data_IF_624458200088
#
_entry.id   IF_624458200088
#
_cell.length_a   1.000
_cell.length_b   1.000
_cell.length_c   1.000
_cell.angle_alpha   90.00
_cell.angle_beta   90.00
_cell.angle_gamma   90.00
#
_symmetry.space_group_name_H-M   'P 1'
#
loop_
_entity.id
_entity.type
_entity.pdbx_description
1 polymer ?
#
# COMPACT_ATOMS: atom_id res chain seq x y z
N UNK A 1 23.72 -50.37 -40.24
CA UNK A 1 24.05 -49.75 -39.17
C UNK A 1 23.56 -48.25 -39.06
N UNK A 2 22.22 -48.55 -38.51
CA UNK A 2 21.24 -47.02 -38.53
C UNK A 2 21.41 -47.14 -36.91
N UNK A 3 22.40 -45.61 -36.91
CA UNK A 3 22.34 -44.89 -35.60
C UNK A 3 21.76 -43.68 -35.48
N UNK A 4 20.07 -43.19 -35.44
CA UNK A 4 19.67 -42.42 -34.69
C UNK A 4 19.77 -41.67 -33.19
N UNK A 5 20.86 -40.33 -33.38
CA UNK A 5 21.08 -40.02 -32.31
C UNK A 5 19.72 -39.00 -32.02
N UNK A 6 19.11 -39.36 -31.07
CA UNK A 6 17.95 -38.62 -30.29
C UNK A 6 18.33 -37.46 -29.20
N UNK A 7 18.68 -36.54 -30.09
CA UNK A 7 18.84 -35.43 -28.97
C UNK A 7 17.15 -34.90 -28.69
N UNK A 8 17.51 -35.60 -27.03
CA UNK A 8 15.86 -34.61 -26.20
C UNK A 8 16.30 -33.08 -26.12
N UNK A 9 15.10 -32.60 -26.58
CA UNK A 9 15.17 -31.47 -26.44
C UNK A 9 14.58 -30.58 -25.37
N UNK A 10 15.17 -30.66 -23.95
CA UNK A 10 14.71 -30.01 -22.96
C UNK A 10 14.05 -28.98 -22.30
N UNK A 11 13.10 -28.76 -22.74
CA UNK A 11 12.43 -27.37 -22.53
C UNK A 11 12.09 -27.60 -20.99
N UNK A 12 12.75 -25.95 -20.58
CA UNK A 12 13.39 -25.45 -19.40
C UNK A 12 12.05 -24.20 -19.56
N UNK A 13 11.04 -24.75 -18.66
CA UNK A 13 9.97 -23.65 -18.66
C UNK A 13 10.32 -22.57 -17.47
N UNK A 14 10.38 -21.73 -17.52
CA UNK A 14 11.34 -20.48 -16.76
C UNK A 14 9.75 -19.96 -15.93
N UNK A 15 9.19 -20.06 -15.04
CA UNK A 15 8.04 -19.78 -14.01
C UNK A 15 8.52 -18.33 -13.63
N UNK A 16 8.01 -17.24 -14.36
CA UNK A 16 8.20 -15.70 -13.89
C UNK A 16 7.51 -15.91 -12.96
N UNK A 17 7.77 -15.90 -11.97
CA UNK A 17 6.92 -14.95 -10.67
C UNK A 17 6.74 -13.15 -11.19
N UNK A 18 5.63 -13.09 -11.02
CA UNK A 18 5.33 -11.33 -11.33
C UNK A 18 6.13 -10.82 -10.37
N UNK A 19 6.43 -9.96 -9.99
CA UNK A 19 6.98 -8.92 -8.75
C UNK A 19 5.63 -8.75 -7.94
N UNK A 20 5.90 -9.18 -6.69
CA UNK A 20 4.94 -8.61 -5.24
C UNK A 20 4.59 -7.69 -4.63
N UNK A 21 4.06 -6.68 -4.94
CA UNK A 21 3.67 -5.32 -4.71
C UNK A 21 4.19 -5.28 -2.99
N UNK A 22 4.21 -4.11 -3.47
CA UNK A 22 4.89 -3.53 -1.78
C UNK A 22 3.87 -3.86 -0.32
N UNK A 23 2.80 -3.45 -0.86
CA UNK A 23 1.94 -2.93 -0.10
C UNK A 23 0.90 -5.26 0.76
N UNK A 24 1.26 -5.88 -0.74
CA UNK A 24 1.18 -7.30 -0.36
C UNK A 24 1.84 -7.36 0.36
N UNK A 25 3.54 -7.31 0.21
CA UNK A 25 4.22 -8.02 1.02
C UNK A 25 4.80 -7.47 2.26
N UNK A 26 4.07 -6.52 2.49
CA UNK A 26 3.84 -5.21 4.51
C UNK A 26 2.82 -5.96 5.08
N UNK A 27 1.63 -6.05 3.99
CA UNK A 27 0.73 -6.98 4.45
C UNK A 27 0.96 -8.35 4.94
N UNK A 28 1.28 -8.98 4.34
CA UNK A 28 1.67 -10.60 4.84
C UNK A 28 2.72 -10.32 5.84
N UNK A 29 3.56 -9.82 5.78
CA UNK A 29 4.59 -9.96 6.90
C UNK A 29 4.39 -9.48 8.34
N UNK A 30 3.49 -8.32 8.38
CA UNK A 30 2.69 -7.50 9.26
C UNK A 30 1.28 -8.31 9.94
N UNK A 31 0.73 -9.06 9.18
CA UNK A 31 -0.13 -9.74 9.08
C UNK A 31 -1.67 -8.64 8.96
N UNK A 32 -1.26 -7.31 8.33
CA UNK A 32 -2.65 -6.59 8.25
C UNK A 32 -2.48 -6.66 6.28
N UNK A 33 -3.82 -6.57 6.51
CA UNK A 33 -4.89 -6.67 4.88
C UNK A 33 -3.88 -5.39 4.29
N UNK A 34 -3.68 -5.75 3.04
CA UNK A 34 -2.65 -5.23 2.09
C UNK A 34 -3.73 -3.53 1.63
N UNK A 35 -4.90 -3.85 1.29
CA UNK A 35 -6.36 -2.51 1.42
C UNK A 35 -6.12 -1.71 2.35
N UNK A 36 -5.80 -2.20 3.71
CA UNK A 36 -5.97 -0.86 4.80
C UNK A 36 -4.38 -0.30 4.81
N UNK A 37 -3.17 -0.83 4.81
CA UNK A 37 -2.24 0.01 3.99
C UNK A 37 -2.23 0.80 3.03
N UNK A 38 -3.10 0.21 1.74
CA UNK A 38 -3.31 1.27 0.55
C UNK A 38 -4.46 2.69 1.26
N UNK A 39 -5.40 2.25 1.91
CA UNK A 39 -6.28 2.86 2.66
C UNK A 39 -5.37 4.13 2.95
N UNK A 40 -4.74 4.05 4.59
CA UNK A 40 -3.78 4.90 5.02
C UNK A 40 -2.83 5.66 3.90
N UNK A 41 -2.44 4.93 2.81
CA UNK A 41 -1.34 5.73 1.83
C UNK A 41 -2.42 7.13 0.76
N UNK A 42 -3.63 6.10 0.61
CA UNK A 42 -4.22 7.05 -0.11
C UNK A 42 -4.59 8.65 0.68
N UNK A 43 -5.14 8.14 1.70
CA UNK A 43 -5.61 9.23 3.15
C UNK A 43 -3.91 10.26 2.67
N UNK A 44 -3.36 9.57 3.47
CA UNK A 44 -1.81 10.75 3.45
C UNK A 44 -1.25 11.31 2.76
N UNK A 45 -1.55 10.52 1.48
CA UNK A 45 -0.85 11.03 0.14
C UNK A 45 -1.10 11.10 -1.11
N UNK A 46 -2.12 10.40 -1.31
CA UNK A 46 -3.09 10.23 -2.66
C UNK A 46 -1.71 9.23 -3.20
N UNK A 47 -1.03 8.35 -2.65
CA UNK A 47 -0.23 7.27 -3.09
C UNK A 47 1.16 8.09 -3.41
N UNK A 48 1.60 9.43 -3.28
CA UNK A 48 2.40 9.93 -3.47
C UNK A 48 3.97 9.73 -2.25
N UNK A 49 4.82 9.26 -3.04
CA UNK A 49 5.86 9.10 -2.31
C UNK A 49 7.34 10.37 -1.84
N UNK A 50 7.06 11.19 -3.07
CA UNK A 50 7.42 12.10 -2.70
C UNK A 50 6.64 13.71 -1.79
N UNK A 51 5.76 12.89 -1.15
CA UNK A 51 4.82 13.69 -0.27
C UNK A 51 5.99 14.35 1.22
N UNK A 52 5.59 15.48 1.48
CA UNK A 52 6.22 16.41 2.56
C UNK A 52 5.33 17.05 3.30
N UNK A 53 4.73 16.87 4.52
CA UNK A 53 4.02 17.77 5.31
C UNK A 53 4.79 18.40 6.49
N UNK A 54 5.02 19.55 6.71
CA UNK A 54 5.79 20.62 7.84
C UNK A 54 5.27 21.30 8.51
N UNK A 55 3.45 20.79 8.72
CA UNK A 55 2.85 21.33 9.51
C UNK A 55 2.23 20.39 9.89
N UNK A 56 3.16 19.47 10.43
CA UNK A 56 1.89 18.46 11.57
C UNK A 56 2.22 18.91 12.83
N UNK A 57 1.20 18.63 13.82
CA UNK A 57 0.93 19.30 14.89
C UNK A 57 2.42 19.02 15.51
N UNK A 58 2.61 19.84 16.85
CA UNK A 58 4.15 19.43 17.74
C UNK A 58 5.41 19.89 16.55
N UNK A 59 5.22 20.39 15.63
CA UNK A 59 6.14 20.88 15.27
C UNK A 59 6.97 20.05 14.42
N UNK A 60 6.82 18.87 14.75
CA UNK A 60 7.19 17.86 13.38
C UNK A 60 6.57 17.50 12.26
N UNK A 61 7.22 16.94 11.19
CA UNK A 61 6.94 16.75 9.72
C UNK A 61 6.85 15.39 9.02
N UNK A 62 5.75 15.01 8.13
CA UNK A 62 5.41 14.17 8.02
C UNK A 62 6.38 13.88 6.84
N UNK A 63 6.76 12.58 6.01
CA UNK A 63 7.29 12.20 4.89
C UNK A 63 6.57 11.02 4.26
N UNK A 64 6.94 11.05 2.58
CA UNK A 64 6.78 9.77 1.94
C UNK A 64 4.93 9.45 1.50
N UNK A 65 4.62 8.02 1.45
CA UNK A 65 3.48 7.80 0.86
C UNK A 65 2.62 7.54 1.76
N UNK A 66 3.07 7.40 3.29
CA UNK A 66 2.41 6.67 4.10
C UNK A 66 2.61 8.23 5.30
N UNK A 67 2.81 9.20 4.89
CA UNK A 67 3.28 10.13 6.11
C UNK A 67 3.58 9.91 7.32
N UNK A 68 5.08 9.46 7.22
CA UNK A 68 5.51 8.84 8.49
C UNK A 68 6.25 10.11 9.23
N UNK A 69 5.45 10.51 10.11
CA UNK A 69 5.56 11.58 11.16
C UNK A 69 6.87 11.23 11.79
N UNK A 70 7.83 12.16 11.59
CA UNK A 70 9.46 12.58 12.39
C UNK A 70 9.64 12.25 13.75
N UNK A 71 8.52 12.40 14.69
CA UNK A 71 8.65 11.86 16.10
C UNK A 71 9.27 10.21 16.25
N UNK A 72 8.82 9.08 15.08
CA UNK A 72 9.58 8.35 15.20
C UNK A 72 10.91 7.81 14.24
N UNK A 73 11.31 8.80 14.07
CA UNK A 73 12.64 8.36 12.81
C UNK A 73 14.22 8.42 14.18
N UNK A 74 13.93 8.59 15.20
CA UNK A 74 14.82 8.06 16.31
C UNK A 74 14.96 6.66 16.62
N UNK A 75 13.59 5.99 16.56
CA UNK A 75 13.18 4.47 16.39
C UNK A 75 13.49 3.93 15.42
N UNK A 76 13.56 4.66 14.64
CA UNK A 76 13.30 3.79 13.07
C UNK A 76 15.30 3.80 12.46
N UNK A 77 15.89 5.13 13.36
CA UNK A 77 17.34 4.89 12.64
C UNK A 77 18.24 3.72 13.08
N UNK A 78 17.75 2.49 14.16
CA UNK A 78 17.65 1.48 14.20
C UNK A 78 17.59 0.40 13.20
N UNK A 79 17.16 0.30 12.42
CA UNK A 79 16.76 -0.49 10.96
C UNK A 79 17.10 1.01 9.97
N UNK A 80 17.81 1.48 10.51
CA UNK A 80 18.79 2.79 9.43
C UNK A 80 17.86 3.00 8.19
N UNK A 81 16.83 2.68 8.95
CA UNK A 81 16.06 3.62 8.09
C UNK A 81 16.00 5.51 8.34
N UNK A 82 15.70 5.97 7.05
CA UNK A 82 16.78 7.41 7.31
C UNK A 82 15.46 8.23 6.12
N UNK A 83 14.78 9.71 6.59
CA UNK A 83 14.29 10.96 5.80
C UNK A 83 13.78 10.05 4.02
N UNK A 84 15.69 10.04 3.76
CA UNK A 84 16.12 10.02 2.74
C UNK A 84 15.64 8.80 2.19
N UNK A 85 15.83 8.07 3.08
CA UNK A 85 15.32 6.34 2.47
C UNK A 85 13.54 6.30 2.57
N UNK A 86 13.28 7.16 3.18
CA UNK A 86 11.76 6.98 3.21
C UNK A 86 11.10 7.54 2.30
N UNK A 87 11.69 8.89 1.21
CA UNK A 87 11.34 9.79 0.40
C UNK A 87 11.96 9.09 -0.91
N UNK A 88 12.86 8.30 -1.25
CA UNK A 88 13.59 7.69 -2.25
C UNK A 88 12.74 6.12 -2.78
N UNK A 89 12.30 5.64 -1.32
CA UNK A 89 12.04 3.96 -1.49
C UNK A 89 10.71 4.00 -1.10
N UNK A 90 9.51 3.89 -1.77
CA UNK A 90 8.08 3.59 -1.90
C UNK A 90 7.82 2.54 -0.96
N UNK A 91 8.40 1.63 -0.55
CA UNK A 91 8.27 0.01 -0.34
C UNK A 91 9.20 0.44 1.17
N UNK A 92 10.02 0.81 1.40
CA UNK A 92 10.53 1.26 2.99
C UNK A 92 9.08 2.15 3.42
N UNK A 93 8.71 3.43 2.75
CA UNK A 93 7.57 3.98 3.44
C UNK A 93 6.48 2.87 3.69
N UNK A 94 5.94 2.00 3.07
CA UNK A 94 4.99 1.56 3.21
C UNK A 94 5.30 0.15 4.28
N UNK A 95 6.61 -0.50 4.44
CA UNK A 95 6.88 -1.05 5.23
C UNK A 95 7.00 -0.22 7.02
N UNK A 96 6.97 1.18 6.61
CA UNK A 96 7.51 1.41 7.94
C UNK A 96 5.62 1.52 8.21
N UNK A 97 4.59 2.65 7.49
CA UNK A 97 3.61 2.49 8.02
C UNK A 97 2.94 1.04 8.80
N UNK A 98 3.28 -0.08 7.47
CA UNK A 98 2.87 -1.25 8.45
C UNK A 98 3.43 -1.28 10.05
N UNK A 99 4.85 -1.26 10.16
CA UNK A 99 5.52 -1.34 11.32
C UNK A 99 4.68 -0.34 12.42
N UNK A 100 3.98 0.56 12.61
CA UNK A 100 4.09 1.59 13.00
C UNK A 100 1.93 0.82 13.79
N UNK A 101 1.63 0.38 12.19
CA UNK A 101 0.16 -0.06 12.78
C UNK A 101 -0.29 -1.29 13.11
N UNK A 102 0.98 -1.68 13.02
CA UNK A 102 1.24 -3.27 13.78
C UNK A 102 1.69 -3.24 15.22
N UNK A 103 2.38 -2.26 15.49
CA UNK A 103 2.91 -1.69 16.90
C UNK A 103 1.18 -1.24 17.75
N UNK A 104 0.28 -0.41 17.08
CA UNK A 104 -1.28 0.22 17.97
C UNK A 104 -1.95 -1.29 17.91
N UNK A 105 -1.88 -2.24 16.85
CA UNK A 105 -2.79 -3.94 17.00
C UNK A 105 -2.20 -4.48 18.09
N UNK A 106 -0.74 -4.51 18.43
CA UNK A 106 -0.32 -5.45 19.40
C UNK A 106 -0.42 -4.45 20.86
N UNK A 107 -0.65 -3.03 20.94
CA UNK A 107 -0.63 -2.80 21.84
C UNK A 107 -2.35 -2.31 22.36
N UNK A 108 -3.21 -1.90 21.45
CA UNK A 108 -4.38 -1.52 21.81
C UNK A 108 -5.60 -2.72 21.02
N UNK A 109 -4.84 -3.83 20.75
CA UNK A 109 -6.04 -4.66 19.59
C UNK A 109 -6.34 -3.90 18.38
N UNK A 110 -7.11 -5.35 17.64
CA UNK A 110 -7.38 -5.16 16.13
C UNK A 110 -8.83 -4.69 16.03
N UNK A 111 -8.92 -3.05 16.46
CA UNK A 111 -10.12 -2.36 16.43
C UNK A 111 -9.68 -1.12 15.65
N UNK A 112 -10.86 -0.25 15.11
CA UNK A 112 -11.04 0.86 14.30
C UNK A 112 -10.39 2.17 15.00
N UNK A 113 -10.40 2.07 16.69
CA UNK A 113 -9.61 3.03 17.07
C UNK A 113 -8.29 2.67 16.94
N UNK A 114 -7.57 2.10 17.24
CA UNK A 114 -6.43 1.65 16.51
C UNK A 114 -5.78 2.19 15.36
N UNK A 115 -6.27 1.57 14.40
CA UNK A 115 -6.64 2.27 13.33
C UNK A 115 -6.44 4.04 13.24
N UNK A 116 -7.32 4.84 13.93
CA UNK A 116 -7.23 5.71 13.94
C UNK A 116 -6.27 6.02 15.13
N UNK A 117 -5.34 5.45 15.63
CA UNK A 117 -4.02 5.75 16.22
C UNK A 117 -3.00 5.97 15.35
N UNK A 118 -2.98 5.08 14.05
CA UNK A 118 -1.94 5.56 13.27
C UNK A 118 -1.74 7.22 12.75
N UNK A 119 -2.44 8.25 12.87
CA UNK A 119 -2.47 9.52 12.71
C UNK A 119 -2.43 10.37 13.87
N UNK A 120 -2.89 9.97 15.66
CA UNK A 120 -3.55 10.52 16.34
C UNK A 120 -2.36 9.89 17.72
N UNK A 121 -1.96 8.96 17.27
CA UNK A 121 -1.28 8.35 18.52
C UNK A 121 -2.40 8.36 19.87
N UNK A 122 -1.92 7.44 20.81
CA UNK A 122 -2.97 6.82 22.14
C UNK A 122 -3.61 7.87 22.99
N UNK A 123 -2.98 9.16 22.80
CA UNK A 123 -3.76 10.10 23.75
C UNK A 123 -5.44 9.91 23.61
N UNK A 124 -5.73 10.25 25.45
CA UNK A 124 -7.22 10.05 25.23
C UNK A 124 -7.65 11.33 24.77
N UNK A 125 -7.08 12.43 24.99
CA UNK A 125 -7.36 13.32 24.65
C UNK A 125 -7.88 13.62 22.98
N UNK A 126 -7.47 13.27 22.02
CA UNK A 126 -7.54 12.92 20.86
C UNK A 126 -8.69 11.90 20.50
N UNK A 127 -9.87 11.34 21.13
CA UNK A 127 -10.26 10.43 20.89
C UNK A 127 -11.30 10.61 19.78
N UNK A 128 -11.64 12.00 19.51
CA UNK A 128 -12.87 12.66 18.60
C UNK A 128 -12.18 11.90 16.77
N UNK A 129 -10.75 12.81 17.24
CA UNK A 129 -9.73 13.14 15.60
C UNK A 129 -9.35 11.37 15.31
N UNK A 130 -9.25 10.77 16.35
CA UNK A 130 -9.02 9.40 15.53
C UNK A 130 -10.53 8.69 15.62
N UNK A 131 -11.33 9.40 15.77
CA UNK A 131 -12.32 8.11 14.98
C UNK A 131 -13.26 8.79 13.99
N UNK A 132 -12.86 10.08 13.81
CA UNK A 132 -12.90 10.91 12.31
C UNK A 132 -11.60 10.20 11.39
N UNK A 133 -10.75 10.20 11.48
CA UNK A 133 -9.48 9.27 10.60
C UNK A 133 -10.05 7.92 10.76
N UNK A 134 -10.32 7.60 11.90
CA UNK A 134 -10.71 5.90 11.46
C UNK A 134 -11.95 5.45 10.93
N UNK A 135 -12.97 6.27 10.68
CA UNK A 135 -13.90 6.49 9.73
C UNK A 135 -13.65 6.68 7.99
N UNK A 136 -12.84 7.77 7.92
CA UNK A 136 -12.08 7.81 6.72
C UNK A 136 -11.52 6.63 5.86
N UNK A 137 -10.48 5.86 6.71
CA UNK A 137 -10.17 4.96 6.65
C UNK A 137 -10.95 3.68 6.12
N UNK A 138 -11.77 3.37 7.25
CA UNK A 138 -13.01 2.62 7.02
C UNK A 138 -13.16 2.15 5.57
N UNK A 139 -14.13 4.02 4.80
CA UNK A 139 -14.38 4.59 3.53
C UNK A 139 -13.60 3.88 2.95
N UNK A 140 -12.65 4.49 2.70
CA UNK A 140 -11.22 3.70 1.84
C UNK A 140 -11.05 2.52 1.77
N UNK A 141 -11.21 1.56 3.07
CA UNK A 141 -10.84 0.29 2.83
C UNK A 141 -11.87 -0.77 2.54
N UNK A 142 -13.56 -0.24 1.99
CA UNK A 142 -14.48 -0.92 2.26
C UNK A 142 -14.63 -0.47 0.40
N UNK A 143 -13.86 0.56 -0.07
CA UNK A 143 -14.01 0.73 -1.44
C UNK A 143 -13.37 -0.31 -2.08
N UNK A 144 -12.29 -0.31 -1.67
CA UNK A 144 -10.86 -1.09 -2.31
C UNK A 144 -10.91 -2.79 -2.06
N UNK A 145 -12.41 -3.40 -0.82
CA UNK A 145 -12.91 -4.43 -0.96
C UNK A 145 -13.73 -4.38 -2.05
N UNK A 146 -14.23 -4.11 -2.34
CA UNK A 146 -15.62 -3.78 -3.65
C UNK A 146 -14.82 -3.82 -4.71
N UNK A 147 -13.95 -3.09 -4.62
CA UNK A 147 -13.27 -2.94 -5.68
C UNK A 147 -12.79 -4.39 -6.28
N UNK A 148 -11.95 -5.24 -5.42
CA UNK A 148 -11.29 -6.23 -5.61
C UNK A 148 -12.33 -7.31 -6.27
N UNK A 149 -13.52 -7.48 -5.27
CA UNK A 149 -14.58 -8.19 -5.77
C UNK A 149 -15.11 -8.18 -7.20
N UNK A 150 -15.44 -7.10 -7.57
CA UNK A 150 -15.73 -6.73 -9.01
C UNK A 150 -14.94 -6.82 -9.83
N UNK A 151 -13.40 -7.14 -10.08
CA UNK A 151 -12.44 -7.06 -11.01
C UNK A 151 -12.13 -8.54 -10.90
N UNK A 152 -12.25 -9.10 -9.77
CA UNK A 152 -12.59 -10.91 -9.36
C UNK A 152 -13.61 -11.06 -10.51
N UNK A 153 -14.69 -10.93 -10.23
CA UNK A 153 -16.20 -11.31 -10.75
C UNK A 153 -16.04 -11.15 -12.62
N UNK A 154 -15.89 -9.52 -12.73
CA UNK A 154 -15.23 -9.24 -14.19
C UNK A 154 -14.35 -9.89 -14.73
N UNK A 155 -13.02 -10.57 -14.24
CA UNK A 155 -12.46 -10.98 -14.56
C UNK A 155 -12.68 -12.69 -14.97
N UNK A 156 -13.12 -13.24 -14.04
CA UNK A 156 -13.90 -14.47 -14.44
C UNK A 156 -14.97 -14.21 -15.75
N UNK A 157 -15.70 -13.68 -15.89
CA UNK A 157 -16.24 -13.51 -16.94
C UNK A 157 -15.89 -13.33 -18.05
N UNK A 158 -14.69 -12.86 -18.00
CA UNK A 158 -13.48 -11.90 -19.15
C UNK A 158 -12.75 -12.88 -20.14
N UNK A 159 -12.78 -14.43 -19.82
CA UNK A 159 -12.45 -15.12 -20.65
C UNK A 159 -13.03 -15.19 -22.22
N UNK A 160 -14.14 -14.37 -22.12
CA UNK A 160 -15.24 -14.84 -23.23
C UNK A 160 -14.64 -12.82 -24.01
N UNK A 161 -14.44 -12.23 -23.46
CA UNK A 161 -14.23 -10.31 -24.14
C UNK A 161 -13.11 -9.85 -23.18
N UNK A 162 -12.99 -8.88 -24.17
CA UNK A 162 -11.28 -7.93 -24.24
C UNK A 162 -11.80 -6.87 -23.25
N UNK A 163 -10.89 -6.30 -21.91
CA UNK A 163 -10.44 -5.94 -20.98
C UNK A 163 -11.56 -4.13 -21.57
N UNK A 164 -12.27 -3.87 -21.00
CA UNK A 164 -13.65 -2.34 -21.01
C UNK A 164 -12.07 -1.27 -20.94
N UNK A 165 -12.39 -0.76 -22.64
CA UNK A 165 -11.55 0.71 -22.30
C UNK A 165 -11.42 1.63 -21.18
N UNK A 166 -9.86 2.09 -20.55
CA UNK A 166 -10.44 2.77 -19.41
C UNK A 166 -10.34 4.65 -20.03
N UNK A 167 -11.49 5.06 -19.62
CA UNK A 167 -11.49 5.90 -19.95
C UNK A 167 -10.71 7.47 -20.08
N UNK A 168 -9.46 6.71 -20.18
CA UNK A 168 -8.25 7.75 -20.38
C UNK A 168 -7.74 7.25 -21.21
N UNK A 169 -7.79 6.96 -22.06
CA UNK A 169 -7.88 6.22 -23.97
C UNK A 169 -8.62 6.58 -24.68
N UNK A 170 -9.87 7.31 -23.82
CA UNK A 170 -10.84 8.07 -25.01
C UNK A 170 -10.68 9.32 -25.56
N UNK A 171 -9.96 10.17 -23.82
CA UNK A 171 -9.51 11.74 -24.32
C UNK A 171 -8.14 11.49 -25.05
N UNK A 172 -7.21 10.69 -25.38
CA UNK A 172 -6.10 10.98 -26.11
C UNK A 172 -6.45 11.23 -27.51
N UNK A 173 -7.59 11.03 -28.31
CA UNK A 173 -8.47 10.82 -29.39
C UNK A 173 -8.81 11.96 -30.16
N UNK A 174 -8.49 13.40 -29.24
CA UNK A 174 -9.27 14.46 -29.93
C UNK A 174 -8.18 15.54 -29.76
N UNK A 175 -7.01 15.51 -29.59
CA UNK A 175 -6.03 16.63 -29.63
C UNK A 175 -5.17 16.36 -30.62
N UNK A 176 -5.29 16.59 -31.71
CA UNK A 176 -5.07 16.62 -32.89
C UNK A 176 -5.60 17.54 -33.68
N UNK A 177 -5.51 18.82 -34.11
CA UNK A 177 -5.91 20.11 -34.72
C UNK A 177 -5.73 20.78 -34.45
#
# INVERSE_FOLDING_TARGET
MKWFAAFGLAAVFSVQAAPEMCFTKAGKDFGIDPRLLMAHSIQESRMRNNALNTKSSGGTHDVCNMQINSSHFNQLKKFDITRERLLKDPCICIYTGAWIEARNFRQYGRNWDSVGMYNTGPSPKLIKQRREYAAIIKSIYRVLIARDEVYAAMSQQNKKTPAPETFLSADVSTASK
#
